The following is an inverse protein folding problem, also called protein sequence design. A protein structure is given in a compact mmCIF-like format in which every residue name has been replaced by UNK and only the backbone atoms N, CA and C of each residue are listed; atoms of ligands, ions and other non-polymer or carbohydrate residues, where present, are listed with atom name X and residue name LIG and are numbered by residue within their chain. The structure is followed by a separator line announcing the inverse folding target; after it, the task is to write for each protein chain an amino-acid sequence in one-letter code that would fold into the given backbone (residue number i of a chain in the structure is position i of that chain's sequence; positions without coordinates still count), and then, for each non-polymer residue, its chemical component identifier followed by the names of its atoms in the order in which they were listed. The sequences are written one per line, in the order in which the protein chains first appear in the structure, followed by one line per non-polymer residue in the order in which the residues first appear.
data_IF_122046958182
#
_entry.id   IF_122046958182
#
_cell.length_a   1.000
_cell.length_b   1.000
_cell.length_c   1.000
_cell.angle_alpha   90.00
_cell.angle_beta   90.00
_cell.angle_gamma   90.00
#
_symmetry.space_group_name_H-M   'P 1'
#
loop_
_entity.id
_entity.type
_entity.pdbx_description
1 polymer ?
#
# COMPACT_ATOMS: atom_id res chain seq x y z
N UNK A 1 -30.00 -21.30 -17.94
CA UNK A 1 -28.72 -21.48 -18.42
C UNK A 1 -28.10 -20.07 -19.15
N UNK A 2 -28.58 -19.49 -20.10
CA UNK A 2 -27.88 -18.71 -20.59
C UNK A 2 -27.19 -17.41 -20.18
N UNK A 3 -28.62 -16.64 -19.70
CA UNK A 3 -28.40 -15.64 -19.01
C UNK A 3 -26.98 -15.78 -17.98
N UNK A 4 -27.04 -16.97 -16.94
CA UNK A 4 -26.35 -16.80 -15.37
C UNK A 4 -24.55 -17.37 -16.48
N UNK A 5 -24.84 -17.79 -17.49
CA UNK A 5 -22.93 -17.86 -17.70
C UNK A 5 -22.65 -16.64 -18.96
N UNK A 6 -23.29 -15.69 -19.21
CA UNK A 6 -23.11 -14.44 -19.71
C UNK A 6 -22.67 -13.53 -18.31
N UNK A 7 -23.55 -13.81 -17.69
CA UNK A 7 -23.41 -13.25 -15.83
C UNK A 7 -22.13 -13.41 -15.69
N UNK A 8 -21.59 -14.78 -15.47
CA UNK A 8 -20.02 -15.49 -15.33
C UNK A 8 -19.14 -14.71 -16.00
N UNK A 9 -19.15 -14.21 -17.45
CA UNK A 9 -18.16 -14.27 -18.22
C UNK A 9 -18.42 -12.71 -17.91
N UNK A 10 -19.71 -11.79 -17.97
CA UNK A 10 -19.40 -10.21 -18.16
C UNK A 10 -18.22 -9.83 -16.39
N UNK A 11 -18.93 -10.51 -15.12
CA UNK A 11 -17.95 -10.43 -13.89
C UNK A 11 -17.05 -11.13 -14.22
N UNK A 12 -16.34 -11.74 -14.30
CA UNK A 12 -14.97 -11.87 -14.92
C UNK A 12 -14.21 -11.48 -15.48
N UNK A 13 -14.57 -10.67 -16.86
CA UNK A 13 -13.96 -9.81 -17.17
C UNK A 13 -14.40 -8.42 -16.48
N UNK A 14 -15.29 -7.88 -15.28
CA UNK A 14 -15.18 -6.87 -14.98
C UNK A 14 -14.04 -7.32 -13.75
N UNK A 15 -13.73 -8.35 -13.27
CA UNK A 15 -12.61 -8.92 -12.16
C UNK A 15 -11.17 -8.29 -12.53
N UNK A 16 -10.95 -9.25 -14.10
CA UNK A 16 -9.72 -8.62 -15.18
C UNK A 16 -9.43 -7.31 -15.00
N UNK A 17 -10.61 -6.61 -15.76
CA UNK A 17 -10.70 -4.52 -15.58
C UNK A 17 -9.82 -4.38 -14.40
N UNK A 18 -10.01 -4.75 -13.36
CA UNK A 18 -10.05 -4.18 -11.94
C UNK A 18 -8.70 -4.90 -11.17
N UNK A 19 -8.13 -5.81 -12.03
CA UNK A 19 -6.99 -6.25 -11.95
C UNK A 19 -5.36 -5.42 -13.17
N UNK A 20 -6.12 -4.61 -13.39
CA UNK A 20 -5.23 -3.76 -14.69
C UNK A 20 -4.70 -2.50 -13.31
N UNK A 21 -6.02 -1.89 -12.68
CA UNK A 21 -4.95 -0.82 -11.85
C UNK A 21 -4.46 -1.53 -10.65
N UNK A 22 -4.18 -2.43 -10.55
CA UNK A 22 -3.80 -3.15 -9.09
C UNK A 22 -2.36 -3.28 -9.50
N UNK A 23 -1.71 -3.65 -10.82
CA UNK A 23 -0.82 -4.01 -11.44
C UNK A 23 -0.62 -2.63 -11.80
N UNK A 24 -0.98 -2.02 -12.55
CA UNK A 24 -0.46 -0.44 -13.07
C UNK A 24 0.18 0.07 -11.68
N UNK A 25 -0.42 0.65 -10.81
CA UNK A 25 -0.62 0.77 -9.14
C UNK A 25 1.11 -0.27 -9.03
N UNK A 26 1.31 -1.25 -9.40
CA UNK A 26 2.19 -1.73 -9.19
C UNK A 26 3.86 -1.41 -9.09
N UNK A 27 3.19 -1.37 -10.79
CA UNK A 27 4.49 -1.23 -11.79
C UNK A 27 4.66 0.52 -12.10
N UNK A 28 3.95 1.10 -11.78
CA UNK A 28 3.81 2.93 -11.40
C UNK A 28 4.57 2.86 -10.38
N UNK A 29 3.91 2.78 -9.28
CA UNK A 29 5.46 2.44 -7.83
C UNK A 29 7.00 2.58 -8.68
N UNK A 30 6.97 1.27 -9.37
CA UNK A 30 8.34 0.78 -9.62
C UNK A 30 8.93 1.48 -10.77
N UNK A 31 8.32 2.61 -11.82
CA UNK A 31 9.08 2.99 -12.67
C UNK A 31 9.23 4.16 -12.37
N UNK A 32 8.23 4.98 -11.52
CA UNK A 32 8.94 6.16 -10.56
C UNK A 32 10.44 5.62 -9.55
N UNK A 33 10.65 4.64 -9.97
CA UNK A 33 11.38 4.40 -8.81
C UNK A 33 13.01 3.97 -9.86
N UNK A 34 12.98 4.21 -11.29
CA UNK A 34 13.69 3.55 -12.36
C UNK A 34 15.36 3.93 -11.93
N UNK A 35 15.83 3.71 -11.06
CA UNK A 35 17.46 3.58 -10.63
C UNK A 35 17.66 2.98 -9.47
N UNK A 36 16.47 2.73 -8.60
CA UNK A 36 16.82 1.44 -7.15
C UNK A 36 16.40 0.97 -7.08
N UNK A 37 16.46 -0.87 -6.50
CA UNK A 37 15.45 -1.43 -5.75
C UNK A 37 14.82 -0.81 -4.69
N UNK A 38 13.71 -0.23 -4.87
CA UNK A 38 13.10 0.54 -3.85
C UNK A 38 11.79 -0.63 -3.14
N UNK A 39 12.03 -0.45 -2.50
CA UNK A 39 11.09 -1.72 -1.24
C UNK A 39 10.45 -2.89 -1.89
N UNK A 40 11.47 -3.70 -2.67
CA UNK A 40 10.63 -5.01 -2.74
C UNK A 40 10.06 -5.71 -2.12
N UNK A 41 10.19 -5.42 -0.48
CA UNK A 41 9.41 -5.78 0.44
C UNK A 41 7.47 -5.67 0.23
N UNK A 42 7.34 -4.62 -0.20
CA UNK A 42 6.32 -4.57 -0.50
C UNK A 42 5.38 -4.41 -1.72
N UNK A 43 6.60 -4.33 -2.80
CA UNK A 43 5.80 -4.63 -3.64
C UNK A 43 5.87 -5.62 -4.31
N UNK A 44 6.60 -6.59 -4.26
CA UNK A 44 5.90 -8.41 -4.33
C UNK A 44 4.50 -9.01 -3.90
N UNK A 45 4.10 -8.67 -2.66
CA UNK A 45 2.77 -8.53 -2.06
C UNK A 45 1.65 -8.48 -3.32
N UNK A 46 1.91 -7.36 -3.38
CA UNK A 46 0.90 -6.26 -4.71
C UNK A 46 1.07 -7.52 -5.93
N UNK A 47 1.86 -7.24 -6.57
CA UNK A 47 2.07 -8.33 -7.72
C UNK A 47 1.49 -9.83 -7.85
N UNK A 48 2.36 -9.78 -6.74
CA UNK A 48 1.48 -12.00 -6.53
C UNK A 48 0.21 -11.97 -6.57
N UNK A 49 -0.55 -10.96 -6.02
CA UNK A 49 -2.37 -10.68 -5.52
C UNK A 49 -2.49 -10.25 -7.18
N UNK A 50 -2.13 -9.55 -7.72
CA UNK A 50 -2.47 -8.84 -9.02
C UNK A 50 -2.42 -10.10 -10.25
N UNK A 51 -1.07 -10.77 -10.49
CA UNK A 51 -1.22 -11.98 -10.80
C UNK A 51 -2.29 -13.18 -10.94
N UNK A 52 -2.44 -13.30 -9.40
CA UNK A 52 -3.19 -14.71 -9.07
C UNK A 52 -4.71 -13.87 -9.38
N UNK A 53 -4.72 -13.04 -9.43
CA UNK A 53 -6.02 -12.42 -10.17
C UNK A 53 -6.85 -12.60 -11.40
N UNK A 54 -5.64 -12.29 -11.90
CA UNK A 54 -5.30 -11.88 -13.86
C UNK A 54 -5.56 -13.75 -14.26
N UNK A 55 -4.76 -14.63 -13.60
CA UNK A 55 -4.91 -15.54 -13.90
C UNK A 55 -6.53 -16.45 -14.01
N UNK A 56 -7.22 -16.13 -12.82
CA UNK A 56 -8.64 -16.56 -12.46
C UNK A 56 -9.46 -16.06 -13.29
N UNK A 57 -9.75 -15.03 -13.41
CA UNK A 57 -10.16 -14.37 -14.53
C UNK A 57 -9.93 -14.84 -15.82
N UNK A 58 -8.81 -15.07 -16.29
CA UNK A 58 -9.00 -15.90 -17.66
C UNK A 58 -9.66 -17.65 -17.50
N UNK A 59 -9.11 -18.00 -16.68
CA UNK A 59 -9.63 -19.66 -15.71
C UNK A 59 -11.22 -19.53 -16.05
N UNK A 60 -12.04 -18.36 -15.45
CA UNK A 60 -13.10 -18.52 -15.10
C UNK A 60 -14.07 -18.33 -16.59
N UNK A 61 -13.54 -17.50 -17.31
CA UNK A 61 -14.02 -16.97 -18.83
C UNK A 61 -13.55 -18.49 -19.72
N UNK A 62 -12.81 -18.86 -19.50
CA UNK A 62 -12.36 -20.30 -20.38
C UNK A 62 -13.59 -21.52 -19.76
N UNK A 63 -13.58 -21.01 -18.58
CA UNK A 63 -14.48 -22.30 -17.78
C UNK A 63 -16.38 -21.86 -18.43
N UNK A 64 -16.49 -20.87 -18.69
CA UNK A 64 -18.02 -20.44 -19.12
C UNK A 64 -17.89 -20.76 -20.20
N UNK A 65 -16.83 -20.83 -21.76
CA UNK A 65 -16.55 -21.45 -23.12
C UNK A 65 -17.16 -22.71 -22.96
N UNK A 66 -16.14 -23.50 -22.63
CA UNK A 66 -15.88 -24.73 -22.72
C UNK A 66 -17.06 -25.84 -21.70
N UNK A 67 -17.01 -25.25 -20.92
CA UNK A 67 -18.27 -26.04 -20.42
C UNK A 67 -18.19 -27.22 -19.73
N UNK A 68 -16.82 -27.38 -19.55
CA UNK A 68 -16.13 -28.54 -18.62
C UNK A 68 -16.14 -28.54 -17.10
N UNK A 69 -17.18 -29.59 -16.91
CA UNK A 69 -17.53 -29.68 -15.20
C UNK A 69 -16.54 -29.95 -14.70
N UNK A 70 -15.41 -30.55 -15.26
CA UNK A 70 -13.93 -30.71 -14.51
C UNK A 70 -12.86 -29.07 -14.24
N UNK A 71 -13.28 -28.25 -15.65
CA UNK A 71 -12.41 -26.77 -15.51
C UNK A 71 -13.15 -25.91 -14.10
N UNK A 72 -14.50 -26.26 -14.49
CA UNK A 72 -15.61 -25.39 -13.67
C UNK A 72 -15.06 -25.44 -12.05
N UNK A 73 -14.84 -27.30 -11.85
CA UNK A 73 -14.70 -27.77 -9.87
C UNK A 73 -13.06 -27.04 -9.98
N UNK A 74 -11.80 -26.86 -10.75
CA UNK A 74 -10.92 -26.56 -10.62
C UNK A 74 -10.79 -24.73 -10.08
N UNK A 75 -11.59 -24.29 -10.78
CA UNK A 75 -12.40 -23.15 -10.77
C UNK A 75 -12.55 -22.69 -9.62
N UNK A 76 -13.59 -23.21 -9.26
CA UNK A 76 -14.07 -22.70 -7.87
C UNK A 76 -12.95 -22.97 -6.80
N UNK A 77 -12.39 -24.16 -6.58
CA UNK A 77 -10.96 -24.38 -5.81
C UNK A 77 -10.22 -23.17 -6.07
N UNK A 78 -9.85 -22.73 -6.81
CA UNK A 78 -8.68 -21.70 -7.20
C UNK A 78 -9.31 -20.19 -6.24
N UNK A 79 -10.89 -20.15 -6.76
CA UNK A 79 -11.53 -19.03 -6.18
C UNK A 79 -11.33 -19.13 -4.50
N UNK A 80 -11.70 -20.17 -4.12
CA UNK A 80 -11.83 -20.30 -2.61
C UNK A 80 -10.09 -20.06 -1.89
N UNK A 81 -9.41 -20.70 -2.48
CA UNK A 81 -7.86 -19.82 -2.25
C UNK A 81 -7.64 -18.45 -2.15
N UNK A 82 -8.00 -18.06 -3.50
CA UNK A 82 -7.74 -16.80 -3.87
C UNK A 82 -8.27 -15.98 -2.75
N UNK A 83 -9.79 -16.48 -2.02
CA UNK A 83 -10.24 -15.58 -1.35
C UNK A 83 -10.26 -15.54 0.00
N UNK A 84 -9.58 -16.81 0.18
CA UNK A 84 -9.22 -16.98 1.72
C UNK A 84 -7.88 -16.35 1.72
N UNK A 85 -6.20 -16.07 0.98
CA UNK A 85 -5.72 -15.48 1.00
C UNK A 85 -5.44 -13.72 0.70
N UNK A 86 -7.07 -13.36 -0.02
CA UNK A 86 -7.27 -11.97 0.51
C UNK A 86 -7.92 -11.31 1.65
N UNK A 87 -8.76 -12.63 2.13
CA UNK A 87 -9.00 -12.66 3.56
C UNK A 87 -7.97 -12.24 4.78
N UNK A 88 -6.86 -13.12 4.37
CA UNK A 88 -5.81 -13.08 5.15
C UNK A 88 -5.01 -11.91 5.21
N UNK A 89 -4.75 -11.13 3.58
CA UNK A 89 -3.50 -10.05 3.69
C UNK A 89 -4.95 -8.99 3.90
N UNK A 90 -6.04 -8.91 3.96
CA UNK A 90 -6.60 -7.71 5.28
C UNK A 90 -6.53 -7.73 6.58
N UNK A 91 -6.37 -8.92 7.01
CA UNK A 91 -6.11 -9.24 8.77
C UNK A 91 -4.90 -8.74 8.63
N UNK A 92 -3.75 -9.50 7.98
CA UNK A 92 -2.75 -9.08 8.48
C UNK A 92 -1.99 -7.43 7.88
N UNK A 93 -2.38 -6.86 6.55
CA UNK A 93 -2.33 -5.55 6.75
C UNK A 93 -2.95 -4.63 7.82
N UNK A 94 -4.34 -4.90 8.44
CA UNK A 94 -4.57 -4.03 9.53
C UNK A 94 -3.63 -4.83 10.85
N UNK A 95 -3.60 -5.82 11.17
CA UNK A 95 -2.91 -6.34 12.08
C UNK A 95 -1.62 -5.88 12.54
N UNK A 96 -0.91 -5.56 11.54
CA UNK A 96 0.81 -4.61 11.19
C UNK A 96 0.12 -2.86 11.06
N UNK A 97 -0.88 -2.75 10.78
CA UNK A 97 -0.83 -1.03 10.05
C UNK A 97 -1.69 -0.67 11.63
N UNK A 98 -2.37 -1.48 12.66
CA UNK A 98 -2.98 -0.66 13.85
C UNK A 98 -2.65 0.00 14.76
N UNK A 99 -0.92 0.01 14.99
CA UNK A 99 -0.27 1.02 15.73
C UNK A 99 0.66 1.88 15.01
N UNK A 100 0.73 3.48 15.67
CA UNK A 100 1.10 4.56 15.31
C UNK A 100 0.11 5.52 14.78
N UNK A 101 0.61 6.39 15.54
CA UNK A 101 -0.06 8.17 14.37
C UNK A 101 0.50 8.78 14.71
N UNK A 102 0.70 9.98 13.99
CA UNK A 102 1.62 11.22 14.05
C UNK A 102 0.90 11.96 14.91
N UNK A 103 1.96 12.92 15.89
CA UNK A 103 1.43 14.05 17.10
C UNK A 103 1.33 15.02 16.14
N UNK A 104 0.10 15.43 16.67
CA UNK A 104 0.10 16.94 16.52
C UNK A 104 0.73 17.97 17.32
N UNK A 105 1.10 19.00 16.77
CA UNK A 105 2.15 19.91 17.01
C UNK A 105 1.77 21.34 17.30
N UNK A 106 1.15 21.91 18.60
CA UNK A 106 0.80 23.19 18.61
C UNK A 106 1.07 24.76 17.72
N UNK A 107 -0.14 25.12 17.14
CA UNK A 107 0.17 26.23 16.01
C UNK A 107 0.96 25.46 14.67
N UNK A 108 1.27 24.21 14.38
CA UNK A 108 1.15 23.36 12.72
C UNK A 108 -0.28 22.30 12.48
N UNK A 109 -0.06 22.67 11.22
CA UNK A 109 -0.94 21.61 10.53
C UNK A 109 -0.42 20.25 10.21
N UNK A 110 0.91 19.79 10.07
CA UNK A 110 1.69 18.93 9.88
C UNK A 110 1.73 18.11 11.26
N UNK A 111 1.95 16.77 11.17
CA UNK A 111 2.07 15.94 12.34
C UNK A 111 3.64 15.76 12.20
N UNK A 112 4.11 15.29 13.75
CA UNK A 112 5.41 14.97 13.92
C UNK A 112 5.24 13.10 14.16
N UNK A 113 6.30 13.25 13.29
CA UNK A 113 6.36 11.06 13.89
C UNK A 113 7.04 10.52 14.37
N UNK A 114 7.21 9.57 15.58
CA UNK A 114 8.15 9.18 16.70
C UNK A 114 8.38 7.70 16.42
N UNK A 115 9.52 7.21 16.20
CA UNK A 115 9.38 5.71 15.90
C UNK A 115 8.62 5.01 17.42
N UNK A 116 8.37 5.50 18.43
CA UNK A 116 8.31 4.90 19.68
C UNK A 116 6.63 4.49 19.52
N UNK A 117 5.94 5.33 18.61
CA UNK A 117 4.35 5.26 18.78
C UNK A 117 3.83 4.17 17.82
N UNK A 118 4.95 4.10 16.78
CA UNK A 118 4.85 2.29 16.28
C UNK A 118 5.79 1.52 16.95
N UNK A 119 4.89 0.37 16.55
CA UNK A 119 5.36 -1.11 17.14
C UNK A 119 5.13 -2.28 16.52
N UNK A 120 5.53 -3.46 16.54
CA UNK A 120 5.23 -4.68 15.76
C UNK A 120 6.06 -4.69 14.36
N UNK A 121 5.63 -6.01 13.94
CA UNK A 121 6.78 -6.23 12.88
C UNK A 121 7.63 -5.52 11.89
N UNK A 122 6.40 -4.49 11.77
CA UNK A 122 6.34 -3.63 10.79
C UNK A 122 7.56 -2.42 10.88
N UNK A 123 7.76 -2.01 12.19
CA UNK A 123 8.59 -1.23 12.67
C UNK A 123 9.72 -1.67 13.16
N UNK A 124 9.89 -2.88 13.53
CA UNK A 124 11.29 -4.07 13.60
C UNK A 124 12.03 -3.89 12.27
N UNK A 125 11.19 -4.58 11.03
CA UNK A 125 11.70 -4.70 10.04
C UNK A 125 12.38 -2.84 9.57
N UNK A 126 11.73 -2.07 9.45
CA UNK A 126 12.40 -0.53 9.49
C UNK A 126 13.52 -0.30 10.22
N UNK A 127 13.55 -0.89 11.67
CA UNK A 127 13.88 -0.46 12.82
C UNK A 127 15.69 -1.33 11.87
N UNK A 128 15.90 -2.25 11.40
CA UNK A 128 17.03 -3.07 10.93
C UNK A 128 18.07 -2.28 10.16
N UNK A 129 18.99 -2.15 10.39
CA UNK A 129 20.00 -1.44 9.63
C UNK A 129 20.69 -1.84 8.20
N UNK A 130 20.06 -2.73 7.96
CA UNK A 130 20.53 -3.94 6.97
C UNK A 130 19.76 -3.25 5.73
N UNK A 131 18.21 -3.02 6.14
CA UNK A 131 16.82 -2.59 5.32
C UNK A 131 17.19 -0.96 5.41
N UNK A 132 17.00 -0.77 6.59
CA UNK A 132 16.89 0.81 6.77
C UNK A 132 18.09 1.64 5.41
N UNK A 133 19.26 0.91 5.23
CA UNK A 133 20.07 1.49 4.05
C UNK A 133 19.60 1.74 2.71
N UNK A 134 18.77 0.58 2.56
CA UNK A 134 18.07 0.63 0.94
C UNK A 134 17.38 1.29 1.35
N UNK A 135 15.91 1.47 2.64
CA UNK A 135 14.93 2.18 2.21
C UNK A 135 15.69 3.73 2.07
N UNK A 136 16.44 4.21 2.98
CA UNK A 136 16.46 5.74 3.12
C UNK A 136 17.48 6.49 1.92
N UNK A 137 18.44 5.08 1.28
CA UNK A 137 18.77 5.55 -0.24
C UNK A 137 17.53 5.63 -1.07
N UNK A 138 16.24 4.93 -0.96
CA UNK A 138 15.16 5.09 -1.74
C UNK A 138 15.10 6.57 -1.75
N UNK A 139 14.30 6.97 -0.20
CA UNK A 139 13.67 8.02 0.14
C UNK A 139 14.80 9.12 -0.23
N UNK A 140 15.79 9.25 -0.79
CA UNK A 140 16.88 10.41 -0.74
C UNK A 140 16.93 10.51 -2.19
N UNK A 141 16.68 9.28 -3.09
CA UNK A 141 17.11 9.23 -4.87
C UNK A 141 15.42 9.99 -5.51
N UNK A 142 14.33 9.59 -5.02
CA UNK A 142 13.17 10.05 -4.72
C UNK A 142 13.08 11.66 -5.36
N UNK A 143 13.96 12.41 -4.19
CA UNK A 143 14.06 14.10 -4.28
C UNK A 143 12.66 14.46 -3.29
N UNK A 144 12.17 13.38 -3.22
CA UNK A 144 10.89 14.29 -1.69
C UNK A 144 11.61 15.24 -1.40
N UNK A 145 12.67 15.60 -0.62
CA UNK A 145 12.49 16.43 -0.22
C UNK A 145 13.34 18.16 -0.72
N UNK A 146 14.09 17.58 -2.00
CA UNK A 146 14.18 18.67 -2.72
C UNK A 146 13.01 19.23 -3.09
N UNK A 147 11.75 18.55 -3.48
CA UNK A 147 10.75 18.55 -4.19
C UNK A 147 9.96 19.43 -3.25
N UNK A 148 10.28 19.65 -1.90
CA UNK A 148 9.47 20.17 -0.98
C UNK A 148 9.32 21.70 -1.10
N UNK A 149 10.77 22.33 -1.38
CA UNK A 149 10.99 23.64 -1.59
C UNK A 149 9.88 24.40 -2.42
N UNK A 150 9.55 25.64 -2.35
CA UNK A 150 8.65 26.36 -2.92
C UNK A 150 9.24 27.42 -3.03
N UNK A 151 9.81 28.72 -4.08
CA UNK A 151 9.63 29.81 -4.27
C UNK A 151 8.34 30.18 -4.25
N UNK A 152 8.14 31.51 -3.71
CA UNK A 152 6.71 32.09 -3.94
C UNK A 152 7.57 33.91 -4.18
N UNK A 153 7.13 34.25 -5.66
CA UNK A 153 7.91 35.28 -5.76
C UNK A 153 9.49 35.34 -5.77
N UNK A 154 10.18 34.73 -5.60
CA UNK A 154 11.94 34.96 -5.82
C UNK A 154 12.29 34.65 -4.44
N UNK A 155 10.97 34.52 -3.16
CA UNK A 155 11.63 34.42 -2.04
C UNK A 155 11.42 33.62 -1.11
N UNK A 156 12.02 32.89 -0.50
CA UNK A 156 11.33 31.59 0.41
C UNK A 156 9.93 31.51 0.78
N UNK A 157 9.19 30.64 1.23
CA UNK A 157 8.22 30.80 2.03
C UNK A 157 8.57 30.98 3.55
N UNK A 158 7.79 31.41 4.01
CA UNK A 158 7.86 32.17 4.71
C UNK A 158 7.18 30.78 6.11
N UNK A 159 7.90 30.93 7.69
CA UNK A 159 7.88 29.82 8.71
C UNK A 159 6.24 29.62 8.90
N UNK A 160 5.73 31.04 9.10
CA UNK A 160 3.83 31.03 9.25
C UNK A 160 3.11 29.73 8.32
N UNK A 161 3.46 30.39 6.53
CA UNK A 161 2.79 29.55 5.90
C UNK A 161 3.57 27.79 5.66
N UNK A 162 4.67 27.74 6.26
CA UNK A 162 5.26 26.33 6.49
C UNK A 162 4.51 25.79 7.34
N UNK A 163 4.00 26.40 8.45
CA UNK A 163 3.34 25.47 9.35
C UNK A 163 1.69 25.63 9.16
N UNK A 164 1.23 26.13 8.38
CA UNK A 164 0.22 25.50 7.78
C UNK A 164 0.32 24.58 6.80
N UNK A 165 1.32 24.32 6.22
CA UNK A 165 1.36 23.15 5.16
C UNK A 165 0.61 21.57 5.70
N UNK A 166 0.02 21.33 4.80
CA UNK A 166 -0.05 19.48 5.06
C UNK A 166 0.98 18.60 4.38
N UNK A 167 1.81 18.57 4.97
CA UNK A 167 3.29 17.80 5.11
C UNK A 167 2.83 16.20 4.59
N UNK A 168 3.43 15.40 3.66
CA UNK A 168 3.30 14.34 3.54
C UNK A 168 4.25 13.29 4.62
N UNK A 169 4.15 12.53 5.45
CA UNK A 169 4.78 11.84 6.28
C UNK A 169 6.28 11.26 6.22
N UNK A 170 6.65 11.59 4.93
CA UNK A 170 8.12 11.54 4.67
C UNK A 170 8.70 12.75 4.36
N UNK A 171 7.88 14.07 4.17
CA UNK A 171 8.26 15.33 4.18
C UNK A 171 8.54 15.86 5.79
N UNK A 172 7.89 15.10 6.32
CA UNK A 172 7.69 15.73 7.69
C UNK A 172 8.73 15.03 8.97
N UNK A 173 9.05 13.76 8.38
CA UNK A 173 9.79 12.84 9.34
C UNK A 173 11.36 12.98 8.40
N UNK A 174 11.41 13.36 7.38
CA UNK A 174 12.67 13.21 6.70
C UNK A 174 13.48 14.64 6.16
N UNK A 175 13.02 15.50 5.91
CA UNK A 175 13.13 16.89 5.29
C UNK A 175 12.87 17.65 6.17
N UNK A 176 12.67 17.61 7.55
CA UNK A 176 12.87 18.63 8.81
C UNK A 176 13.04 17.63 9.58
N UNK A 177 13.95 18.94 11.31
CA UNK A 177 14.05 18.52 12.13
C UNK A 177 13.07 18.22 13.09
N UNK A 178 12.55 17.45 13.95
CA UNK A 178 11.93 17.43 14.69
C UNK A 178 11.32 18.27 15.63
N UNK A 179 10.04 18.96 15.45
CA UNK A 179 9.65 20.47 16.61
C UNK A 179 10.36 20.21 17.89
N UNK A 180 10.63 19.20 18.57
CA UNK A 180 11.22 19.27 19.67
C UNK A 180 12.50 19.90 20.24
N UNK A 181 13.15 19.57 18.87
CA UNK A 181 14.56 20.35 19.23
C UNK A 181 14.84 21.30 19.04
N UNK A 182 13.52 22.61 19.11
CA UNK A 182 13.43 24.08 18.56
C UNK A 182 14.55 24.68 17.50
N UNK A 183 14.38 23.84 16.87
CA UNK A 183 15.41 24.71 15.35
C UNK A 183 14.49 25.78 14.49
N UNK A 184 15.50 26.50 14.59
CA UNK A 184 14.69 27.91 13.93
C UNK A 184 14.70 27.56 12.57
N UNK A 185 13.60 27.53 11.74
CA UNK A 185 12.90 27.90 10.14
C UNK A 185 13.92 28.92 9.36
N UNK A 186 14.32 28.20 8.94
CA UNK A 186 15.15 29.44 7.43
C UNK A 186 14.26 29.02 6.05
N UNK A 187 14.73 27.52 5.99
CA UNK A 187 13.50 27.35 4.34
C UNK A 187 12.94 25.83 4.75
N UNK A 188 12.57 25.30 3.78
CA UNK A 188 11.94 24.13 3.96
C UNK A 188 13.13 22.68 4.43
N UNK A 189 14.52 22.90 4.08
CA UNK A 189 15.44 22.49 4.54
C UNK A 189 16.13 22.10 5.15
N UNK A 190 16.23 23.80 5.21
CA UNK A 190 17.49 24.52 6.22
C UNK A 190 16.41 24.79 7.78
N UNK A 191 17.28 24.48 8.61
CA UNK A 191 16.93 24.85 10.08
C UNK A 191 18.15 24.90 10.49
N UNK A 192 18.27 25.95 11.23
CA UNK A 192 19.61 26.61 12.74
C UNK A 192 19.23 26.37 13.88
N UNK A 193 19.87 26.57 14.45
CA UNK A 193 20.21 25.94 16.15
C UNK A 193 19.21 27.04 16.60
N UNK A 194 18.31 26.81 17.31
CA UNK A 194 17.65 27.70 18.10
C UNK A 194 18.54 27.72 19.69
N UNK A 195 18.32 28.65 20.58
CA UNK A 195 19.15 28.57 21.70
C UNK A 195 18.40 28.03 22.29
N UNK A 196 17.80 26.79 22.17
CA UNK A 196 17.13 26.15 23.29
C UNK A 196 17.70 25.25 23.99
N UNK A 197 17.26 24.09 24.85
CA UNK A 197 17.67 23.51 25.69
C UNK A 197 18.08 22.33 24.37
N UNK A 198 19.36 21.23 25.36
CA UNK A 198 19.67 19.88 24.78
C UNK A 198 18.11 18.70 24.76
N UNK A 199 17.71 18.71 23.75
CA UNK A 199 16.19 17.82 24.53
C UNK A 199 17.04 16.56 24.27
N UNK A 200 16.71 15.46 24.81
CA UNK A 200 17.23 14.10 24.78
C UNK A 200 17.41 13.25 23.63
N UNK A 201 16.60 13.86 22.52
CA UNK A 201 16.41 12.89 21.15
C UNK A 201 17.41 13.11 20.44
N UNK A 202 17.72 11.76 19.84
CA UNK A 202 18.71 11.29 19.48
C UNK A 202 19.01 12.11 18.23
N UNK A 203 17.38 12.19 17.17
CA UNK A 203 17.19 12.94 15.88
C UNK A 203 17.76 14.45 15.89
N UNK A 204 17.44 15.24 17.00
CA UNK A 204 18.37 16.36 17.00
C UNK A 204 19.83 16.63 16.77
N UNK A 205 20.45 15.59 17.44
CA UNK A 205 21.91 15.49 17.00
C UNK A 205 22.30 14.75 15.73
N UNK A 206 21.08 13.87 15.37
CA UNK A 206 21.49 13.25 13.68
C UNK A 206 20.82 14.36 12.59
N UNK A 207 20.46 15.40 13.10
CA UNK A 207 19.92 16.40 11.84
C UNK A 207 20.79 16.80 10.98
N UNK A 208 21.01 17.17 10.32
CA UNK A 208 21.86 17.90 8.89
C UNK A 208 20.92 18.81 8.01
N UNK A 209 22.03 19.96 7.57
CA UNK A 209 21.49 20.75 6.54
C UNK A 209 22.12 20.23 5.27
N UNK A 210 22.94 19.38 5.16
CA UNK A 210 23.51 18.68 4.19
C UNK A 210 22.16 18.15 3.50
N UNK A 211 21.80 18.26 2.13
CA UNK A 211 21.18 17.60 1.26
C UNK A 211 20.96 16.40 0.81
N UNK A 212 22.37 15.61 1.04
CA UNK A 212 22.77 14.22 1.32
C UNK A 212 22.04 13.93 1.93
N UNK A 213 22.31 14.21 3.72
CA UNK A 213 22.08 13.88 4.73
C UNK A 213 20.76 14.21 5.23
N UNK A 214 20.29 15.06 5.70
CA UNK A 214 18.85 15.45 5.80
C UNK A 214 18.86 14.55 7.82
N UNK A 215 17.35 14.37 7.67
CA UNK A 215 17.15 13.21 8.94
C UNK A 215 17.14 11.99 8.20
N UNK A 216 17.81 11.14 7.41
CA UNK A 216 17.70 10.30 6.63
C UNK A 216 18.05 9.29 7.84
N UNK A 217 18.88 9.54 8.42
CA UNK A 217 19.17 8.86 9.46
C UNK A 217 18.42 8.88 11.05
N UNK A 218 17.38 9.76 10.85
CA UNK A 218 16.41 9.65 12.54
C UNK A 218 15.66 8.40 12.34
N UNK A 219 15.00 8.43 13.20
CA UNK A 219 14.00 7.66 13.95
C UNK A 219 12.74 8.58 13.05
N UNK A 220 12.67 9.61 13.34
CA UNK A 220 11.85 10.31 13.00
C UNK A 220 11.57 10.30 11.28
N UNK A 221 12.27 9.95 10.30
CA UNK A 221 12.61 9.69 9.24
C UNK A 221 11.42 8.12 8.84
N UNK A 222 12.30 6.91 9.63
CA UNK A 222 11.61 5.60 9.66
C UNK A 222 10.34 5.74 9.99
N UNK A 223 9.97 6.66 11.08
CA UNK A 223 8.39 6.71 11.52
C UNK A 223 7.72 7.06 10.08
N UNK A 224 8.42 8.46 9.84
CA UNK A 224 7.42 9.03 8.67
C UNK A 224 7.36 7.67 7.32
N UNK A 225 8.47 6.83 7.15
CA UNK A 225 8.20 5.56 6.25
C UNK A 225 7.03 5.12 6.26
N UNK A 226 6.88 4.73 8.27
CA UNK A 226 5.98 3.33 8.40
C UNK A 226 4.77 4.09 8.32
N UNK A 227 4.73 5.48 8.47
CA UNK A 227 3.19 6.26 8.48
C UNK A 227 3.04 6.37 6.99
N UNK A 228 3.80 6.82 6.17
CA UNK A 228 3.29 6.56 4.87
C UNK A 228 2.95 5.28 4.44
N UNK A 229 3.35 3.92 4.80
CA UNK A 229 3.37 2.44 4.14
C UNK A 229 2.12 2.20 4.88
N UNK A 230 1.76 2.73 5.98
CA UNK A 230 0.73 2.58 6.43
C UNK A 230 -0.98 3.09 5.67
N UNK A 231 -0.58 4.22 5.57
CA UNK A 231 -1.82 4.81 4.76
C UNK A 231 -1.77 4.30 3.78
N UNK A 232 -0.38 4.13 2.51
CA UNK A 232 -0.79 3.44 1.28
C UNK A 232 -1.61 1.70 1.51
N UNK A 233 -1.17 1.13 2.60
CA UNK A 233 -1.62 0.08 2.91
C UNK A 233 -3.48 -0.14 3.22
N UNK A 234 -3.16 0.50 4.27
CA UNK A 234 -5.46 1.24 4.06
C UNK A 234 -5.89 1.51 3.10
N UNK A 235 -5.33 2.24 1.90
CA UNK A 235 -5.67 2.56 0.77
C UNK A 235 -6.14 1.07 0.13
N UNK A 236 -5.34 0.64 0.17
CA UNK A 236 -4.90 -0.68 -0.37
C UNK A 236 -5.63 -2.17 0.15
N UNK A 237 -5.93 -2.09 1.08
CA UNK A 237 -6.95 -2.98 1.93
C UNK A 237 -8.55 -2.67 1.70
N UNK A 238 -8.99 -0.96 1.87
CA UNK A 238 -9.69 -0.60 1.25
C UNK A 238 -10.80 -0.99 -0.85
N UNK A 239 -9.34 -0.83 -1.03
CA UNK A 239 -9.63 -1.34 -2.31
C UNK A 239 -10.07 -3.10 -2.56
N UNK A 240 -9.33 -3.79 -1.91
CA UNK A 240 -9.09 -5.52 -1.74
C UNK A 240 -10.51 -5.91 -1.13
N UNK A 241 -11.12 -5.14 0.13
CA UNK A 241 -12.27 -5.51 0.68
C UNK A 241 -13.36 -4.96 -0.92
N UNK A 242 -13.34 -4.27 -1.68
CA UNK A 242 -14.23 -4.14 -2.91
C UNK A 242 -14.17 -5.22 -3.72
N UNK A 243 -13.04 -5.58 -3.87
CA UNK A 243 -12.89 -6.77 -4.85
C UNK A 243 -12.75 -7.95 -4.17
N UNK A 244 -12.97 -8.16 -2.94
CA UNK A 244 -13.32 -9.40 -2.16
C UNK A 244 -14.92 -9.66 -2.13
N UNK A 245 -15.58 -8.57 -2.13
CA UNK A 245 -17.32 -8.47 -1.95
C UNK A 245 -17.68 -9.23 -3.59
N UNK A 246 -17.02 -8.32 -4.66
CA UNK A 246 -17.05 -8.86 -5.84
C UNK A 246 -16.91 -10.16 -6.00
N UNK A 247 -15.60 -10.79 -5.86
CA UNK A 247 -15.36 -12.53 -6.23
C UNK A 247 -16.48 -13.58 -5.21
N UNK A 248 -16.59 -13.13 -3.60
CA UNK A 248 -17.86 -13.69 -3.08
C UNK A 248 -19.07 -13.58 -4.17
N UNK A 249 -19.18 -12.40 -4.20
CA UNK A 249 -20.78 -12.78 -5.14
C UNK A 249 -20.61 -13.55 -6.31
N UNK A 250 -19.28 -13.50 -7.45
CA UNK A 250 -19.24 -14.78 -8.40
C UNK A 250 -19.06 -15.80 -7.64
N UNK A 251 -18.24 -16.27 -6.94
CA UNK A 251 -18.36 -17.41 -6.06
C UNK A 251 -19.82 -17.98 -6.16
N UNK A 252 -20.13 -17.58 -5.52
CA UNK A 252 -21.82 -17.80 -5.10
C UNK A 252 -22.35 -18.18 -6.14
N UNK A 253 -22.11 -17.40 -7.23
CA UNK A 253 -23.03 -17.63 -8.57
C UNK A 253 -22.55 -18.73 -9.33
N UNK A 254 -21.29 -18.84 -9.27
CA UNK A 254 -20.66 -20.28 -9.97
C UNK A 254 -21.17 -21.41 -8.71
N UNK A 255 -20.88 -21.78 -7.44
CA UNK A 255 -21.33 -22.09 -6.73
C UNK A 255 -23.13 -22.75 -7.28
N UNK A 256 -23.59 -21.84 -7.73
CA UNK A 256 -25.31 -22.17 -8.03
C UNK A 256 -25.00 -22.38 -9.27
N UNK A 257 -24.34 -21.91 -10.35
CA UNK A 257 -24.30 -22.56 -11.71
C UNK A 257 -23.86 -24.15 -11.61
N UNK A 258 -23.00 -24.27 -11.16
CA UNK A 258 -21.69 -25.40 -10.99
C UNK A 258 -23.01 -26.82 -10.59
N UNK A 259 -23.76 -26.49 -9.47
CA UNK A 259 -24.56 -26.83 -8.63
C UNK A 259 -26.33 -27.40 -9.69
N UNK A 260 -26.21 -26.78 -10.63
CA UNK A 260 -27.71 -26.68 -11.26
C UNK A 260 -26.99 -27.45 -12.75
N UNK A 261 -25.90 -27.55 -12.85
CA UNK A 261 -25.11 -28.34 -14.11
C UNK A 261 -25.05 -29.70 -13.63
N UNK A 262 -24.53 -30.17 -12.19
CA UNK A 262 -24.94 -31.59 -11.95
C UNK A 262 -26.00 -31.89 -11.78
N UNK A 263 -26.90 -31.03 -11.20
CA UNK A 263 -28.29 -31.64 -11.42
C UNK A 263 -28.78 -32.08 -12.58
N UNK A 264 -28.79 -31.14 -13.90
CA UNK A 264 -28.97 -31.33 -15.46
C UNK A 264 -28.33 -32.54 -15.70
N UNK A 265 -27.48 -32.95 -15.26
CA UNK A 265 -26.61 -33.89 -16.11
C UNK A 265 -26.88 -35.38 -15.61
N UNK A 266 -27.59 -35.47 -14.00
CA UNK A 266 -27.78 -36.31 -13.47
C UNK A 266 -29.51 -36.76 -13.30
N UNK A 267 -30.06 -35.54 -13.94
CA UNK A 267 -31.89 -35.84 -14.70
C UNK A 267 -31.03 -36.75 -15.96
N UNK A 268 -30.62 -36.75 -17.10
CA UNK A 268 -30.40 -37.09 -17.67
C UNK A 268 -29.74 -38.21 -18.12
N UNK A 269 -29.09 -39.16 -17.41
CA UNK A 269 -28.69 -40.18 -16.75
C UNK A 269 -29.51 -41.11 -16.43
N UNK A 270 -30.86 -40.57 -15.26
CA UNK A 270 -32.19 -40.94 -14.90
C UNK A 270 -32.94 -41.37 -16.17
N UNK A 271 -33.17 -40.51 -17.27
CA UNK A 271 -33.94 -40.52 -18.25
C UNK A 271 -33.66 -41.22 -19.78
N UNK A 272 -31.70 -41.49 -19.03
CA UNK A 272 -31.56 -42.93 -19.99
C UNK A 272 -31.55 -44.17 -20.07
N UNK A 273 -32.01 -44.17 -18.46
CA UNK A 273 -31.55 -45.71 -17.70
C UNK A 273 -33.21 -45.97 -17.51
N UNK A 274 -34.33 -45.27 -18.02
CA UNK A 274 -35.81 -45.78 -17.79
C UNK A 274 -36.57 -45.67 -19.39
#
# INVERSE_FOLDING_TARGET
MRASNHLIGLLNFLTFLLSIPILGGGIWLSSRANNTDCMKFLQWPLIIIGVAIMVVSLAGFAGACYRNTFLMWFYLWAMFFIIAALVGFVIFAYAVTDKGSGRAVSNRVYLDYYLQDYSGWLQERVSEDSYWRKISSCVRDSKVCAKMGRNIGGVPESADLFYLRKLNPIESGCCKPPTECGYVYVNETVWNTGGGMVVSNSDCNNWSNDQGQLCYSCNSCKAGVLASLKKSWRKVSVINIVILIILVIVYVVACAAFRNNRRSIMMRHMVKQG
#
